data_IF_201337029885
#
_entry.id   IF_201337029885
#
_cell.length_a   1.000
_cell.length_b   1.000
_cell.length_c   1.000
_cell.angle_alpha   90.00
_cell.angle_beta   90.00
_cell.angle_gamma   90.00
#
_symmetry.space_group_name_H-M   'P 1'
#
loop_
_entity.id
_entity.type
_entity.pdbx_description
1 polymer ?
#
# COMPACT_ATOMS: atom_id res chain seq x y z
N UNK A 1 46.97 -73.71 -41.81
CA UNK A 1 46.10 -74.27 -42.02
C UNK A 1 44.52 -73.08 -41.18
N UNK A 2 43.60 -72.90 -41.90
CA UNK A 2 42.28 -71.91 -41.54
C UNK A 2 42.23 -70.71 -40.29
N UNK A 3 41.95 -69.83 -40.70
CA UNK A 3 41.10 -69.33 -41.18
C UNK A 3 39.80 -69.45 -40.51
N UNK A 4 38.98 -68.44 -39.56
CA UNK A 4 37.80 -68.07 -39.73
C UNK A 4 37.18 -66.89 -39.71
N UNK A 5 36.60 -65.80 -40.86
CA UNK A 5 35.99 -64.79 -40.55
C UNK A 5 34.32 -64.95 -39.55
N UNK A 6 34.02 -64.08 -39.21
CA UNK A 6 33.24 -63.50 -38.54
C UNK A 6 32.92 -62.56 -37.93
N UNK A 7 32.19 -61.84 -38.77
CA UNK A 7 31.81 -60.46 -38.35
C UNK A 7 30.34 -60.75 -37.82
N UNK A 8 30.31 -59.90 -36.71
CA UNK A 8 28.04 -59.55 -36.36
C UNK A 8 28.75 -59.04 -34.73
N UNK A 9 28.42 -57.62 -34.34
CA UNK A 9 27.56 -56.86 -34.67
C UNK A 9 26.03 -56.98 -34.10
N UNK A 10 26.54 -56.47 -32.77
CA UNK A 10 25.77 -55.88 -32.18
C UNK A 10 25.78 -54.63 -30.78
N UNK A 11 25.48 -53.94 -31.55
CA UNK A 11 26.09 -52.33 -30.26
C UNK A 11 24.23 -52.36 -29.57
N UNK A 12 24.75 -52.70 -27.89
CA UNK A 12 23.23 -52.63 -27.12
C UNK A 12 23.85 -51.46 -26.64
N UNK A 13 23.25 -50.64 -27.07
CA UNK A 13 23.09 -48.95 -26.45
C UNK A 13 22.24 -48.82 -25.24
N UNK A 14 22.89 -49.31 -24.04
CA UNK A 14 22.17 -48.38 -22.72
C UNK A 14 22.34 -47.18 -22.48
N UNK A 15 21.33 -46.36 -23.53
CA UNK A 15 20.73 -44.64 -23.22
C UNK A 15 19.96 -45.02 -22.29
N UNK A 16 21.06 -45.03 -20.98
CA UNK A 16 19.89 -44.11 -19.47
C UNK A 16 19.70 -42.88 -20.23
N UNK A 17 18.18 -42.64 -20.14
CA UNK A 17 17.48 -41.38 -20.35
C UNK A 17 18.04 -40.93 -18.46
N UNK A 18 19.17 -40.35 -18.42
CA UNK A 18 19.08 -39.18 -17.16
C UNK A 18 18.47 -37.84 -17.60
N UNK A 19 17.43 -38.49 -17.08
CA UNK A 19 16.04 -36.86 -16.97
C UNK A 19 16.34 -36.15 -15.87
N UNK A 20 17.73 -35.48 -15.98
CA UNK A 20 17.93 -34.87 -14.85
C UNK A 20 17.45 -33.42 -14.70
N UNK A 21 16.10 -33.70 -14.31
CA UNK A 21 15.57 -32.21 -13.79
C UNK A 21 16.74 -31.23 -12.41
N UNK A 22 17.51 -30.24 -13.89
CA UNK A 22 18.14 -29.56 -13.06
C UNK A 22 17.26 -28.99 -11.72
N UNK A 23 17.51 -28.98 -11.02
CA UNK A 23 16.80 -28.30 -10.02
C UNK A 23 17.88 -26.98 -9.89
N UNK A 24 17.89 -26.13 -10.89
CA UNK A 24 18.46 -24.72 -10.67
C UNK A 24 18.35 -24.34 -9.26
N UNK A 25 19.17 -24.36 -7.85
CA UNK A 25 18.99 -23.42 -7.41
C UNK A 25 18.56 -22.39 -7.60
N UNK A 26 17.35 -21.73 -7.36
CA UNK A 26 17.46 -20.30 -7.58
C UNK A 26 17.88 -19.15 -6.90
N UNK A 27 19.32 -18.78 -6.87
CA UNK A 27 20.30 -17.79 -5.95
C UNK A 27 19.28 -16.75 -6.22
N UNK A 28 18.25 -16.61 -5.51
CA UNK A 28 17.25 -15.59 -4.96
C UNK A 28 17.65 -14.27 -5.15
N UNK A 29 19.00 -12.85 -6.03
CA UNK A 29 19.56 -12.36 -5.69
C UNK A 29 18.76 -11.34 -4.25
N UNK A 30 19.17 -11.02 -3.43
CA UNK A 30 18.66 -10.56 -2.07
C UNK A 30 18.27 -8.88 -2.94
N UNK A 31 17.23 -8.78 -2.93
CA UNK A 31 16.78 -7.40 -3.32
C UNK A 31 16.98 -6.53 -1.96
N UNK A 32 17.88 -5.12 -1.83
CA UNK A 32 18.12 -4.43 -0.91
C UNK A 32 17.12 -3.58 -1.03
N UNK A 33 16.84 -3.04 0.03
CA UNK A 33 15.82 -1.87 0.14
C UNK A 33 16.95 -0.79 0.52
N UNK A 34 16.58 -0.03 -0.46
CA UNK A 34 17.61 1.32 0.04
C UNK A 34 17.07 2.72 0.74
N UNK A 35 15.74 3.01 0.10
CA UNK A 35 15.58 3.93 0.43
C UNK A 35 13.63 3.24 0.65
N UNK A 36 13.09 4.29 1.64
CA UNK A 36 11.56 4.14 2.06
C UNK A 36 11.01 5.77 2.15
N UNK A 37 9.87 6.04 0.72
CA UNK A 37 9.30 6.99 0.80
C UNK A 37 7.88 6.69 1.16
N UNK A 38 7.38 7.64 2.07
CA UNK A 38 5.70 7.77 1.75
C UNK A 38 4.61 8.76 1.16
N UNK A 39 3.80 8.41 0.42
CA UNK A 39 3.12 9.46 -0.54
C UNK A 39 2.05 9.46 0.03
N UNK A 40 1.52 10.20 1.06
CA UNK A 40 0.01 10.24 1.35
C UNK A 40 -0.99 10.72 -0.34
N UNK A 41 -1.99 9.69 0.11
CA UNK A 41 -3.13 9.89 -1.23
C UNK A 41 -4.44 10.16 -0.64
N UNK A 42 -5.39 10.39 -0.97
CA UNK A 42 -7.29 10.27 -0.25
C UNK A 42 -7.48 9.49 0.14
N UNK A 43 -7.04 8.32 -0.21
CA UNK A 43 -7.61 7.15 0.76
C UNK A 43 -6.78 6.35 1.60
N UNK A 44 -5.56 6.61 1.90
CA UNK A 44 -4.70 6.64 2.57
C UNK A 44 -3.62 6.87 2.23
N UNK A 45 -2.09 5.78 1.33
CA UNK A 45 -0.55 6.34 0.97
C UNK A 45 -0.19 5.30 0.55
N UNK A 46 1.19 5.44 -0.10
CA UNK A 46 1.89 4.81 -1.21
C UNK A 46 2.46 4.35 -0.32
N UNK A 47 3.60 3.62 -0.13
CA UNK A 47 4.92 3.47 0.17
C UNK A 47 5.79 2.85 -0.80
N UNK A 48 6.92 3.97 -1.02
CA UNK A 48 7.65 3.35 -2.44
C UNK A 48 8.96 3.21 -1.60
N UNK A 49 9.27 1.80 -2.23
CA UNK A 49 10.53 1.32 -1.15
C UNK A 49 11.27 1.30 -2.51
N UNK A 50 12.62 2.06 -2.54
CA UNK A 50 13.79 2.34 -3.43
C UNK A 50 14.69 0.90 -3.70
N UNK A 51 14.61 0.22 -4.52
CA UNK A 51 15.24 -1.09 -4.11
C UNK A 51 16.25 -1.56 -5.15
N UNK A 52 17.55 -2.43 -4.81
CA UNK A 52 18.48 -2.67 -5.57
C UNK A 52 18.35 -4.26 -5.88
N UNK A 53 18.79 -4.43 -7.31
CA UNK A 53 19.30 -5.91 -7.74
C UNK A 53 17.84 -6.36 -8.37
N UNK A 54 18.46 -7.50 -9.43
CA UNK A 54 17.28 -7.97 -10.49
C UNK A 54 16.23 -8.62 -10.05
N UNK A 55 16.24 -8.64 -8.62
CA UNK A 55 14.88 -9.85 -8.13
C UNK A 55 13.72 -9.20 -8.00
N UNK A 56 12.75 -9.95 -7.90
CA UNK A 56 11.55 -9.78 -7.04
C UNK A 56 11.02 -10.12 -6.00
N UNK A 57 10.84 -9.91 -4.93
CA UNK A 57 10.78 -10.42 -3.93
C UNK A 57 9.54 -10.43 -3.83
N UNK A 58 9.04 -11.78 -2.71
CA UNK A 58 7.61 -12.35 -2.84
C UNK A 58 7.29 -11.52 -2.06
N UNK A 59 5.80 -10.68 -1.91
CA UNK A 59 5.19 -9.87 -0.41
C UNK A 59 3.84 -10.90 -0.05
N UNK A 60 4.20 -11.34 1.36
CA UNK A 60 2.75 -11.44 1.67
C UNK A 60 2.07 -10.78 2.43
N UNK A 61 1.31 -10.51 2.57
CA UNK A 61 0.25 -9.78 3.76
C UNK A 61 -0.96 -10.11 4.48
N UNK A 62 -0.99 -10.60 5.52
CA UNK A 62 -1.97 -10.96 6.63
C UNK A 62 -2.24 -9.57 7.23
N UNK A 63 -3.64 -9.58 7.62
CA UNK A 63 -4.27 -8.78 8.82
C UNK A 63 -5.06 -9.19 9.87
N UNK A 64 -4.14 -8.55 10.99
CA UNK A 64 -4.30 -8.76 12.39
C UNK A 64 -4.74 -7.91 13.50
N UNK A 65 -6.33 -8.09 13.61
CA UNK A 65 -7.21 -6.99 14.48
C UNK A 65 -6.87 -6.15 13.29
N UNK A 66 -6.39 -4.31 13.78
CA UNK A 66 -6.58 -3.70 13.40
C UNK A 66 -5.07 -3.06 12.61
N UNK A 67 -4.47 -3.86 12.39
CA UNK A 67 -3.12 -4.06 12.09
C UNK A 67 -2.78 -5.03 10.40
N UNK A 68 -2.47 -4.49 9.59
CA UNK A 68 -1.87 -4.88 8.17
C UNK A 68 -0.36 -5.35 8.43
N UNK A 69 0.25 -6.43 7.91
CA UNK A 69 0.99 -6.91 8.09
C UNK A 69 1.93 -7.34 6.79
N UNK A 70 2.53 -6.80 6.54
CA UNK A 70 2.83 -7.41 4.83
C UNK A 70 5.03 -7.75 5.13
N UNK A 71 5.22 -8.82 5.14
CA UNK A 71 6.31 -9.57 4.72
C UNK A 71 6.79 -9.71 3.40
N UNK A 72 8.12 -9.41 3.29
CA UNK A 72 8.62 -9.09 2.09
C UNK A 72 9.90 -9.92 2.07
N UNK A 73 9.80 -11.24 1.14
CA UNK A 73 10.70 -12.03 1.48
C UNK A 73 12.22 -11.63 0.19
N UNK A 74 12.98 -12.81 0.99
CA UNK A 74 14.37 -12.35 -0.43
C UNK A 74 14.92 -10.71 -0.17
N UNK A 75 14.20 -10.25 1.34
CA UNK A 75 14.79 -8.57 0.86
C UNK A 75 15.87 -8.40 2.21
N UNK A 76 17.16 -7.37 2.42
CA UNK A 76 17.50 -6.94 3.08
C UNK A 76 16.71 -5.27 3.14
N UNK A 77 16.73 -4.77 4.39
CA UNK A 77 16.98 -3.21 4.90
C UNK A 77 18.00 -2.44 4.80
N UNK A 78 18.57 -1.77 3.96
CA UNK A 78 19.35 -1.13 4.31
C UNK A 78 19.30 0.54 3.67
N UNK A 79 18.50 0.87 5.01
CA UNK A 79 18.50 2.38 5.22
C UNK A 79 19.87 3.40 5.39
N UNK A 80 20.00 4.42 4.63
CA UNK A 80 20.92 5.43 5.09
C UNK A 80 20.67 6.41 6.48
N UNK A 81 19.70 5.91 6.91
CA UNK A 81 19.30 6.05 8.58
C UNK A 81 18.91 4.86 9.18
N UNK A 82 19.42 5.01 10.34
CA UNK A 82 19.46 3.71 11.39
C UNK A 82 18.30 2.25 10.98
N UNK A 83 18.79 1.69 10.31
CA UNK A 83 17.68 0.07 10.66
C UNK A 83 16.29 0.15 10.34
N UNK A 84 15.54 0.70 10.93
CA UNK A 84 13.90 0.91 10.78
C UNK A 84 13.34 2.34 10.41
N UNK A 85 12.66 2.07 9.48
CA UNK A 85 11.64 3.51 9.07
C UNK A 85 10.79 3.43 10.17
N UNK A 86 10.32 4.26 10.47
CA UNK A 86 8.94 4.52 11.61
C UNK A 86 8.77 6.06 11.05
N UNK A 87 6.89 5.87 11.10
CA UNK A 87 6.06 6.69 10.92
C UNK A 87 4.62 7.00 11.28
N UNK A 88 4.35 8.11 12.32
CA UNK A 88 3.20 7.88 13.20
C UNK A 88 2.48 9.27 12.29
N UNK A 89 1.01 8.77 12.02
CA UNK A 89 -0.02 9.69 11.34
C UNK A 89 0.10 10.05 10.05
N UNK A 90 0.89 9.04 9.21
CA UNK A 90 1.11 9.00 8.07
C UNK A 90 -0.03 9.59 7.01
N UNK A 91 -1.50 8.97 7.12
CA UNK A 91 -2.44 9.96 6.66
C UNK A 91 -3.56 9.49 7.20
N UNK A 92 -5.13 9.95 6.51
CA UNK A 92 -6.14 9.71 7.77
C UNK A 92 -6.48 8.35 7.62
N UNK A 93 -6.86 7.82 8.96
CA UNK A 93 -7.25 6.92 9.16
C UNK A 93 -6.38 5.33 9.33
N UNK A 94 -5.14 6.18 9.23
CA UNK A 94 -3.65 5.67 9.89
C UNK A 94 -2.84 5.79 11.27
N UNK A 95 -2.76 4.80 12.16
CA UNK A 95 -2.26 5.25 13.03
C UNK A 95 -1.02 5.39 13.23
N UNK A 96 0.23 4.23 12.64
CA UNK A 96 1.68 4.07 12.25
C UNK A 96 1.90 3.04 10.86
N UNK A 97 2.61 3.17 10.89
CA UNK A 97 3.44 2.50 9.94
C UNK A 97 4.89 2.52 10.16
N UNK A 98 5.38 0.55 9.90
CA UNK A 98 6.95 0.98 10.50
C UNK A 98 7.23 -0.26 9.41
N UNK A 99 8.70 -0.24 9.03
CA UNK A 99 9.47 -1.03 7.78
C UNK A 99 10.66 -1.12 8.94
N UNK A 100 11.09 -2.25 8.76
CA UNK A 100 11.72 -2.87 9.41
C UNK A 100 12.31 -4.39 9.20
N UNK A 101 13.56 -4.83 9.71
CA UNK A 101 14.18 -6.26 9.16
C UNK A 101 13.84 -7.31 10.42
N UNK A 102 12.95 -8.15 9.83
CA UNK A 102 12.49 -9.22 10.92
C UNK A 102 13.45 -10.31 10.91
N UNK A 103 14.02 -10.73 9.50
CA UNK A 103 15.35 -11.65 10.24
C UNK A 103 16.61 -11.42 8.53
N UNK A 104 17.28 -12.51 8.68
CA UNK A 104 18.68 -12.27 7.64
C UNK A 104 17.73 -11.64 6.45
N UNK A 105 17.06 -12.31 5.91
CA UNK A 105 16.11 -12.06 4.60
C UNK A 105 15.00 -11.73 4.40
N UNK A 106 14.03 -11.45 5.54
CA UNK A 106 13.13 -10.58 5.42
C UNK A 106 12.81 -9.52 6.36
N UNK A 107 12.00 -8.55 5.45
CA UNK A 107 11.27 -7.08 5.84
C UNK A 107 10.23 -7.21 6.38
N UNK A 108 10.10 -6.74 7.40
CA UNK A 108 8.31 -6.80 7.74
C UNK A 108 7.43 -5.20 7.88
N UNK A 109 6.75 -5.01 7.19
CA UNK A 109 6.11 -3.51 7.17
C UNK A 109 4.77 -3.79 7.64
N UNK A 110 4.61 -2.88 8.50
CA UNK A 110 3.56 -2.73 9.82
C UNK A 110 3.14 -1.53 9.66
N UNK A 111 1.52 -1.56 9.09
CA UNK A 111 0.92 -0.39 8.87
C UNK A 111 -0.61 -0.73 9.82
N UNK A 112 -0.69 -0.15 10.75
CA UNK A 112 -1.56 -0.03 12.14
C UNK A 112 -2.74 0.90 11.45
N UNK A 113 -3.95 0.76 11.69
CA UNK A 113 -5.19 1.66 11.50
C UNK A 113 -6.16 1.86 12.70
N UNK A 114 -6.13 3.07 12.52
CA UNK A 114 -7.25 3.67 13.95
C UNK A 114 -8.17 2.96 14.18
N UNK A 115 -9.16 2.16 13.47
CA UNK A 115 -10.40 1.65 13.56
C UNK A 115 -10.04 0.34 13.06
N UNK A 116 -9.76 0.07 11.81
CA UNK A 116 -9.62 -1.21 10.91
C UNK A 116 -8.39 -1.39 10.41
N UNK A 117 -7.75 -2.42 9.94
CA UNK A 117 -6.99 -2.99 9.41
C UNK A 117 -6.99 -2.24 7.96
N UNK A 118 -5.71 -1.69 7.66
CA UNK A 118 -6.04 -1.21 5.94
C UNK A 118 -5.62 -1.88 4.88
N UNK A 119 -6.31 -1.85 3.91
CA UNK A 119 -6.31 -2.55 2.89
C UNK A 119 -4.84 -2.21 1.83
N UNK A 120 -4.18 -3.66 1.81
CA UNK A 120 -2.78 -3.48 1.12
C UNK A 120 -2.58 -3.86 -0.40
N UNK A 121 -2.31 -3.17 -1.01
CA UNK A 121 -2.29 -3.39 -2.66
C UNK A 121 -1.15 -3.29 -2.65
N UNK A 122 -0.41 -4.14 -3.86
CA UNK A 122 0.58 -3.78 -4.28
C UNK A 122 0.97 -3.39 -5.50
N UNK A 123 0.87 -2.30 -6.05
CA UNK A 123 0.88 -2.00 -7.51
C UNK A 123 1.64 -2.19 -8.42
N UNK A 124 3.36 -2.27 -7.93
CA UNK A 124 4.27 -2.72 -8.82
C UNK A 124 4.70 -3.88 -8.08
N UNK A 125 4.47 -5.28 -8.93
CA UNK A 125 5.26 -6.18 -8.45
C UNK A 125 6.69 -6.62 -9.13
N UNK A 126 6.16 -5.84 -10.09
CA UNK A 126 8.23 -6.46 -10.89
C UNK A 126 8.97 -5.34 -10.51
N UNK A 127 10.41 -5.59 -10.01
CA UNK A 127 11.07 -4.85 -9.68
C UNK A 127 12.06 -4.07 -11.01
N UNK A 128 11.66 -3.98 -12.07
CA UNK A 128 12.42 -3.79 -13.14
C UNK A 128 12.86 -1.94 -12.81
N UNK A 129 12.53 -0.92 -12.46
CA UNK A 129 12.96 0.54 -12.42
C UNK A 129 13.39 0.35 -10.57
N UNK A 130 13.57 -0.58 -9.97
CA UNK A 130 14.59 -0.68 -8.47
C UNK A 130 13.69 -0.27 -7.45
N UNK A 131 12.08 0.02 -7.90
CA UNK A 131 11.25 0.20 -6.96
C UNK A 131 9.90 -0.33 -7.13
N UNK A 132 9.46 -0.55 -5.53
CA UNK A 132 8.83 -1.42 -5.24
C UNK A 132 7.32 -0.78 -4.75
N UNK A 133 6.18 -0.37 -5.00
CA UNK A 133 5.60 0.11 -4.26
C UNK A 133 4.29 -0.56 -4.06
N UNK A 134 3.41 -0.16 -2.95
CA UNK A 134 2.64 -0.86 -2.00
C UNK A 134 1.55 0.20 -1.65
N UNK A 135 0.28 0.29 -2.14
CA UNK A 135 -0.90 1.01 -1.29
C UNK A 135 -1.07 0.49 -0.14
N UNK A 136 -1.97 1.79 1.19
CA UNK A 136 -2.22 0.95 1.71
C UNK A 136 -3.95 1.86 2.07
N UNK A 137 -4.68 1.35 1.56
CA UNK A 137 -5.92 1.93 1.86
C UNK A 137 -7.01 2.10 3.13
N UNK A 138 -7.26 3.11 3.68
CA UNK A 138 -7.60 3.10 4.82
C UNK A 138 -9.09 2.47 4.61
N UNK A 139 -10.10 1.79 5.19
CA UNK A 139 -11.10 1.46 5.14
C UNK A 139 -12.09 2.88 4.71
N UNK A 140 -13.05 2.40 3.98
CA UNK A 140 -13.73 3.44 3.91
C UNK A 140 -15.13 3.95 5.37
N UNK A 141 -14.72 5.23 6.16
CA UNK A 141 -15.59 5.29 6.96
C UNK A 141 -14.67 6.61 7.94
N UNK A 142 -13.63 6.18 8.03
CA UNK A 142 -12.36 7.37 9.02
C UNK A 142 -11.45 8.53 8.41
N UNK A 143 -11.35 8.81 7.15
CA UNK A 143 -10.78 10.20 6.69
C UNK A 143 -10.97 11.27 7.98
N UNK A 144 -10.48 11.72 8.39
CA UNK A 144 -10.09 12.47 9.04
C UNK A 144 -8.37 13.59 8.75
N UNK A 145 -8.09 14.65 8.01
CA UNK A 145 -6.91 14.96 7.74
C UNK A 145 -5.69 14.71 8.56
N UNK A 146 -4.54 14.71 8.65
CA UNK A 146 -4.00 14.79 9.85
C UNK A 146 -3.65 16.41 9.60
N UNK A 147 -3.62 16.68 11.31
CA UNK A 147 -3.59 18.54 11.81
C UNK A 147 -2.12 17.95 11.64
N UNK A 148 -1.40 18.80 10.81
CA UNK A 148 -0.08 19.27 11.09
C UNK A 148 -0.19 19.95 12.63
N UNK A 149 1.20 19.48 13.05
CA UNK A 149 1.02 20.20 14.36
C UNK A 149 1.89 21.40 14.23
N UNK A 150 1.19 22.58 14.80
CA UNK A 150 1.40 23.57 14.51
C UNK A 150 2.31 24.12 15.77
N UNK A 151 3.67 24.19 15.54
CA UNK A 151 4.64 25.27 16.36
C UNK A 151 4.40 26.36 16.79
N UNK A 152 4.04 26.80 18.00
CA UNK A 152 3.47 27.67 18.89
C UNK A 152 4.09 29.51 18.36
N UNK A 153 2.64 30.03 17.71
CA UNK A 153 2.93 31.34 17.31
C UNK A 153 2.88 32.40 18.04
N UNK A 154 4.02 32.85 17.69
CA UNK A 154 4.67 34.12 18.87
C UNK A 154 3.84 35.46 17.94
N UNK A 155 3.17 36.61 18.49
CA UNK A 155 2.47 37.19 17.71
C UNK A 155 2.63 38.28 17.69
N UNK A 156 3.40 39.15 16.52
CA UNK A 156 3.67 40.35 16.30
C UNK A 156 3.54 40.92 14.78
N UNK A 157 2.30 41.33 14.24
CA UNK A 157 1.96 42.40 13.55
C UNK A 157 2.88 42.47 11.88
N UNK A 158 1.94 42.30 10.70
CA UNK A 158 1.71 43.76 9.94
C UNK A 158 0.99 43.31 9.51
N UNK A 159 -0.45 44.75 8.64
CA UNK A 159 -0.99 44.13 7.89
C UNK A 159 -1.17 44.67 6.80
N UNK A 160 -2.61 44.67 5.86
CA UNK A 160 -2.96 45.06 4.46
C UNK A 160 -2.80 44.21 3.65
N UNK A 161 -3.52 43.41 2.62
CA UNK A 161 -4.68 44.46 2.12
C UNK A 161 -5.84 43.03 1.16
N UNK A 162 -7.20 43.22 1.75
CA UNK A 162 -7.98 42.19 1.04
C UNK A 162 -8.81 42.80 0.26
N UNK A 163 -8.78 42.37 -1.59
CA UNK A 163 -9.75 42.77 -2.52
C UNK A 163 -11.12 42.25 -2.31
N UNK A 164 -11.52 43.38 -2.90
CA UNK A 164 -13.31 43.06 -2.50
C UNK A 164 -13.96 41.80 -3.12
N UNK A 165 -14.36 41.18 -2.21
CA UNK A 165 -15.54 40.23 -2.45
C UNK A 165 -17.06 40.83 -2.64
N UNK A 166 -17.20 41.07 -4.35
CA UNK A 166 -18.67 41.38 -4.59
C UNK A 166 -20.28 40.44 -3.69
N UNK A 167 -20.84 41.31 -3.71
CA UNK A 167 -22.15 41.38 -2.87
C UNK A 167 -22.63 39.86 -2.39
N UNK A 168 -22.34 39.20 -1.76
CA UNK A 168 -23.43 37.98 -1.09
C UNK A 168 -24.71 38.03 -1.49
N UNK A 169 -25.38 37.26 -2.18
CA UNK A 169 -26.89 37.59 -2.15
C UNK A 169 -27.17 36.79 -0.44
N UNK A 170 -28.38 37.64 0.03
CA UNK A 170 -28.57 37.60 1.29
C UNK A 170 -29.97 36.37 0.69
N UNK A 171 -29.99 35.41 1.89
CA UNK A 171 -31.12 34.52 1.38
C UNK A 171 -32.41 34.80 1.68
N UNK A 172 -33.48 35.16 1.56
CA UNK A 172 -35.19 35.61 2.23
C UNK A 172 -35.50 34.68 3.63
N UNK A 173 -35.71 35.47 4.40
CA UNK A 173 -36.02 35.00 5.30
C UNK A 173 -37.11 33.59 5.35
N UNK A 174 -37.28 32.11 5.86
CA UNK A 174 -38.62 31.36 5.82
C UNK A 174 -39.27 31.77 6.98
N UNK A 175 -40.48 32.25 6.71
CA UNK A 175 -41.64 32.52 7.60
C UNK A 175 -42.67 33.34 6.68
N UNK A 176 -44.39 32.57 6.83
CA UNK A 176 -45.10 32.53 7.71
C UNK A 176 -45.86 30.93 6.34
N UNK A 177 -45.90 29.65 7.42
CA UNK A 177 -46.81 29.22 7.08
C UNK A 177 -48.30 29.48 7.57
N UNK A 178 -49.42 30.05 6.77
CA UNK A 178 -50.63 30.13 6.69
C UNK A 178 -51.63 28.79 6.67
N UNK A 179 -51.58 27.98 8.24
CA UNK A 179 -52.77 27.17 8.26
C UNK A 179 -53.97 27.69 7.64
N UNK A 180 -54.11 27.43 6.51
CA UNK A 180 -56.01 27.41 6.14
C UNK A 180 -57.04 26.89 7.05
N UNK A 181 -57.80 27.40 7.64
CA UNK A 181 -58.96 26.73 8.17
C UNK A 181 -59.75 25.60 6.89
N UNK A 182 -59.26 24.17 7.02
CA UNK A 182 -60.16 23.51 6.48
C UNK A 182 -61.51 23.54 6.86
N UNK A 183 -62.75 24.23 5.80
CA UNK A 183 -64.42 24.56 6.06
C UNK A 183 -65.10 23.18 5.58
N UNK A 184 -65.05 22.29 6.28
CA UNK A 184 -65.81 21.22 5.99
C UNK A 184 -67.14 21.64 6.32
N UNK A 185 -68.02 21.90 5.52
CA UNK A 185 -69.27 21.88 5.30
C UNK A 185 -69.68 20.69 4.85
N UNK A 186 -71.01 20.31 5.54
CA UNK A 186 -70.73 18.31 5.49
C UNK A 186 -72.55 18.51 4.34
N UNK A 187 -72.09 18.08 2.72
CA UNK A 187 -73.20 18.10 2.18
C UNK A 187 -74.19 17.08 2.77
N UNK A 188 -75.69 17.64 3.07
CA UNK A 188 -76.61 16.69 4.06
C UNK A 188 -77.64 16.51 2.57
N UNK A 189 -77.13 15.56 2.03
CA UNK A 189 -78.28 14.65 1.59
C UNK A 189 -80.00 14.50 2.12
N UNK A 190 -80.98 15.42 1.17
CA UNK A 190 -82.43 15.12 1.63
C UNK A 190 -83.01 15.08 0.16
#
# INVERSE_FOLDING_TARGET
MNWYQGRSGIVIGCTAAVLGAMIQPVWAAETEVTNVQLNPTSKGFELVLGTQGDNRPPIFTVNRGNTSISDVSNAILRLPESGSFRQTDPAPGIKSVEVRQLDASTIRITVEGVHTAPVAETLRKDNRDGVLAINFDSAPGTATPPTASSQPSNPQSRASTVPPSLNRAIAPPVGDMAIAPLNVEAERID
#
